data_IF_392621280661
#
_entry.id   IF_392621280661
#
_cell.length_a   1.000
_cell.length_b   1.000
_cell.length_c   1.000
_cell.angle_alpha   90.00
_cell.angle_beta   90.00
_cell.angle_gamma   90.00
#
_symmetry.space_group_name_H-M   'P 1'
#
loop_
_entity.id
_entity.type
_entity.pdbx_description
1 polymer ?
#
# COMPACT_ATOMS: atom_id res chain seq x y z
N UNK A 1 14.74 -3.04 -32.42
CA UNK A 1 13.85 -1.51 -32.81
C UNK A 1 12.19 -2.36 -32.96
N UNK A 2 11.34 -1.72 -31.90
CA UNK A 2 10.05 -1.49 -32.41
C UNK A 2 9.38 -0.19 -33.36
N UNK A 3 9.20 -0.29 -34.28
CA UNK A 3 8.39 1.24 -35.12
C UNK A 3 7.01 1.42 -34.41
N UNK A 4 7.34 2.91 -33.14
CA UNK A 4 6.15 3.38 -32.65
C UNK A 4 5.42 4.44 -34.01
N UNK A 5 4.46 3.60 -34.78
CA UNK A 5 4.13 4.42 -35.95
C UNK A 5 3.54 5.46 -35.28
N UNK A 6 3.95 6.30 -36.22
CA UNK A 6 3.04 8.10 -36.14
C UNK A 6 1.67 8.34 -35.61
N UNK A 7 1.83 9.79 -34.66
CA UNK A 7 0.35 9.69 -33.70
C UNK A 7 -0.25 10.47 -34.92
N UNK A 8 -1.41 9.94 -34.89
CA UNK A 8 -2.50 10.17 -36.20
C UNK A 8 -3.96 10.25 -35.38
N UNK A 9 -4.33 11.16 -34.82
CA UNK A 9 -6.03 10.57 -34.01
C UNK A 9 -6.16 10.27 -32.51
N UNK A 10 -5.11 10.23 -31.37
CA UNK A 10 -4.96 10.15 -30.29
C UNK A 10 -5.32 8.82 -29.97
N UNK A 11 -5.07 7.39 -31.00
CA UNK A 11 -5.76 6.23 -30.70
C UNK A 11 -4.37 5.88 -31.03
N UNK A 12 -3.54 5.09 -29.88
CA UNK A 12 -2.39 4.24 -29.66
C UNK A 12 -2.58 3.12 -30.47
N UNK A 13 -2.65 2.83 -31.43
CA UNK A 13 -2.80 1.39 -32.04
C UNK A 13 -1.70 0.33 -32.04
N UNK A 14 -1.52 -0.35 -30.47
CA UNK A 14 -0.63 -0.84 -29.53
C UNK A 14 -0.93 -2.55 -30.49
N UNK A 15 0.00 -2.35 -31.13
CA UNK A 15 0.53 -4.13 -31.19
C UNK A 15 0.75 -5.06 -30.17
N UNK A 16 -0.75 -5.36 -29.71
CA UNK A 16 -0.70 -6.63 -28.69
C UNK A 16 0.72 -6.85 -27.45
N UNK A 17 1.78 -5.87 -26.89
CA UNK A 17 2.03 -5.33 -25.93
C UNK A 17 0.99 -5.08 -24.58
N UNK A 18 0.80 -5.44 -23.75
CA UNK A 18 -0.25 -4.90 -23.03
C UNK A 18 0.12 -3.72 -22.34
N UNK A 19 -0.29 -2.56 -21.95
CA UNK A 19 -0.08 -1.66 -21.16
C UNK A 19 1.19 -1.93 -19.64
N UNK A 20 0.14 -3.58 -19.29
CA UNK A 20 0.96 -3.68 -17.90
C UNK A 20 2.67 -4.06 -18.16
N UNK A 21 3.03 -4.47 -19.75
CA UNK A 21 4.50 -4.66 -20.14
C UNK A 21 5.27 -3.47 -19.82
N UNK A 22 4.31 -2.25 -21.09
CA UNK A 22 5.56 -1.44 -20.88
C UNK A 22 6.03 -0.33 -19.38
N UNK A 23 4.73 -0.50 -18.37
CA UNK A 23 5.50 -1.00 -16.91
C UNK A 23 6.14 -1.53 -16.68
N UNK A 24 6.96 -2.51 -17.03
CA UNK A 24 7.62 -3.73 -16.11
C UNK A 24 8.88 -2.69 -17.48
N UNK A 25 9.16 -2.36 -18.28
CA UNK A 25 10.27 -1.89 -18.95
C UNK A 25 10.25 -0.58 -18.68
N UNK A 26 11.51 -0.03 -17.81
CA UNK A 26 11.34 1.03 -17.26
C UNK A 26 11.61 1.83 -18.32
N UNK A 27 13.11 1.77 -19.48
CA UNK A 27 13.12 2.79 -20.79
C UNK A 27 11.94 2.83 -21.85
N UNK A 28 11.08 1.46 -21.53
CA UNK A 28 9.82 2.10 -22.17
C UNK A 28 8.65 3.33 -21.93
N UNK A 29 9.13 3.28 -20.65
CA UNK A 29 8.14 3.95 -19.55
C UNK A 29 8.78 5.39 -19.60
N UNK A 30 10.08 5.52 -19.60
CA UNK A 30 10.81 6.59 -20.06
C UNK A 30 10.82 7.45 -21.20
N UNK A 31 10.69 6.33 -22.46
CA UNK A 31 10.23 6.36 -23.60
C UNK A 31 9.02 7.75 -23.53
N UNK A 32 7.65 6.68 -23.39
CA UNK A 32 6.57 7.11 -22.85
C UNK A 32 6.32 8.70 -22.28
N UNK A 33 7.46 8.74 -21.29
CA UNK A 33 7.05 9.70 -20.52
C UNK A 33 7.77 10.83 -21.31
N UNK A 34 8.83 10.98 -21.77
CA UNK A 34 9.51 11.87 -22.57
C UNK A 34 8.65 12.11 -23.81
N UNK A 35 7.88 11.80 -24.38
CA UNK A 35 6.66 12.02 -25.41
C UNK A 35 5.74 12.64 -24.70
N UNK A 36 5.31 12.65 -23.71
CA UNK A 36 4.02 12.98 -22.86
C UNK A 36 4.07 14.45 -23.35
N UNK A 37 2.90 15.04 -23.50
CA UNK A 37 3.20 16.29 -23.64
C UNK A 37 3.58 17.71 -21.58
N UNK A 38 4.42 18.11 -22.08
CA UNK A 38 4.82 19.37 -20.83
C UNK A 38 3.37 19.10 -18.87
N UNK A 39 2.88 19.04 -19.76
CA UNK A 39 1.53 19.54 -19.35
C UNK A 39 0.80 18.09 -18.59
N UNK A 40 1.42 17.38 -19.14
CA UNK A 40 0.67 15.71 -18.81
C UNK A 40 1.61 14.58 -17.97
N UNK A 41 1.25 14.56 -17.15
CA UNK A 41 1.49 13.59 -16.18
C UNK A 41 0.93 11.96 -16.78
N UNK A 42 1.42 11.65 -17.31
CA UNK A 42 1.05 10.19 -17.81
C UNK A 42 0.79 8.78 -16.28
N UNK A 43 1.32 8.78 -14.97
CA UNK A 43 0.78 8.14 -13.96
C UNK A 43 -0.61 8.57 -13.46
N UNK A 44 -0.88 10.32 -13.40
CA UNK A 44 -1.94 11.27 -13.14
C UNK A 44 -2.98 10.42 -14.56
N UNK A 45 -2.89 10.82 -15.35
CA UNK A 45 -4.01 9.78 -16.53
C UNK A 45 -4.35 8.67 -16.36
N UNK A 46 -3.63 7.70 -16.24
CA UNK A 46 -3.65 6.38 -15.94
C UNK A 46 -4.66 6.12 -15.05
N UNK A 47 -4.57 7.18 -13.56
CA UNK A 47 -5.31 6.87 -12.48
C UNK A 47 -6.69 7.43 -12.62
N UNK A 48 -6.48 8.41 -13.32
CA UNK A 48 -8.01 9.25 -13.82
C UNK A 48 -8.80 8.13 -14.57
N UNK A 49 -8.13 8.01 -15.52
CA UNK A 49 -8.92 6.93 -16.81
C UNK A 49 -9.15 5.39 -15.62
N UNK A 50 -8.41 5.19 -14.97
CA UNK A 50 -8.58 3.89 -14.15
C UNK A 50 -10.25 4.00 -13.13
N UNK A 51 -9.93 5.24 -12.85
CA UNK A 51 -11.27 5.80 -11.44
C UNK A 51 -12.32 5.84 -12.55
N UNK A 52 -12.63 6.44 -13.87
CA UNK A 52 -13.64 6.33 -14.48
C UNK A 52 -14.19 4.67 -15.35
N UNK A 53 -12.81 4.32 -15.48
CA UNK A 53 -13.61 2.78 -16.05
C UNK A 53 -13.45 1.62 -14.89
N UNK A 54 -13.19 1.84 -13.49
CA UNK A 54 -13.05 1.26 -12.41
C UNK A 54 -14.48 0.22 -12.62
N UNK A 55 -15.47 0.86 -12.82
CA UNK A 55 -17.05 -0.11 -12.92
C UNK A 55 -17.33 -0.82 -13.83
N UNK A 56 -16.84 -0.79 -14.59
CA UNK A 56 -16.39 -1.15 -16.02
C UNK A 56 -15.50 -2.89 -15.72
N UNK A 57 -14.35 -2.43 -15.09
CA UNK A 57 -13.24 -3.72 -14.62
C UNK A 57 -13.97 -4.41 -14.24
N UNK A 58 -14.83 -4.18 -12.61
CA UNK A 58 -14.87 -4.53 -12.10
C UNK A 58 -16.57 -5.89 -12.92
N UNK A 59 -17.65 -5.06 -13.34
CA UNK A 59 -18.62 -5.72 -14.23
C UNK A 59 -18.16 -6.33 -15.26
N UNK A 60 -17.37 -6.28 -15.59
CA UNK A 60 -17.15 -6.81 -17.41
C UNK A 60 -15.82 -8.72 -17.00
N UNK A 61 -15.75 -8.40 -15.53
CA UNK A 61 -15.70 -9.96 -15.34
C UNK A 61 -16.67 -11.07 -14.94
N UNK A 62 -16.75 -12.11 -15.72
CA UNK A 62 -18.10 -13.24 -15.42
C UNK A 62 -16.98 -13.93 -14.93
N UNK A 63 -17.29 -14.47 -14.02
CA UNK A 63 -16.87 -16.10 -13.16
C UNK A 63 -17.44 -16.03 -11.45
N UNK A 64 -16.97 -17.10 -11.32
CA UNK A 64 -17.59 -17.77 -10.06
C UNK A 64 -17.14 -16.92 -8.93
N UNK A 65 -17.96 -16.59 -7.81
CA UNK A 65 -18.06 -16.07 -6.63
C UNK A 65 -16.49 -15.87 -5.82
N UNK A 66 -15.57 -16.60 -5.98
CA UNK A 66 -14.12 -16.77 -5.47
C UNK A 66 -13.48 -15.55 -6.60
N UNK A 67 -13.81 -15.71 -7.83
CA UNK A 67 -13.26 -14.91 -8.64
C UNK A 67 -13.96 -13.90 -8.50
N UNK A 68 -14.99 -13.54 -8.35
CA UNK A 68 -15.63 -12.07 -8.20
C UNK A 68 -14.25 -10.98 -7.49
N UNK A 69 -14.62 -11.82 -5.70
CA UNK A 69 -13.63 -10.58 -4.84
C UNK A 69 -11.94 -10.58 -5.32
N UNK A 70 -11.59 -11.57 -6.00
CA UNK A 70 -10.14 -11.37 -6.64
C UNK A 70 -10.02 -10.42 -8.04
N UNK A 71 -11.48 -10.41 -8.56
CA UNK A 71 -11.46 -9.64 -9.67
C UNK A 71 -11.01 -8.08 -9.30
N UNK A 72 -12.32 -7.70 -7.85
CA UNK A 72 -12.47 -6.40 -7.84
C UNK A 72 -11.48 -6.21 -7.14
N UNK A 73 -10.72 -6.93 -6.09
CA UNK A 73 -9.39 -6.46 -5.41
C UNK A 73 -8.43 -6.35 -6.30
N UNK A 74 -7.98 -6.82 -7.70
CA UNK A 74 -7.42 -6.74 -8.73
C UNK A 74 -7.68 -5.27 -9.42
N UNK A 75 -9.31 -4.98 -9.71
CA UNK A 75 -8.97 -3.73 -10.51
C UNK A 75 -8.90 -2.73 -9.71
N UNK A 76 -9.01 -2.66 -8.13
CA UNK A 76 -8.67 -1.91 -7.37
C UNK A 76 -7.41 -1.09 -6.98
N UNK A 77 -6.96 -2.31 -6.56
CA UNK A 77 -5.24 -2.12 -6.14
C UNK A 77 -4.45 -1.59 -7.79
N UNK A 78 -5.07 -2.83 -8.89
CA UNK A 78 -3.80 -2.02 -10.30
C UNK A 78 -4.29 0.01 -10.35
N UNK A 79 -5.51 0.34 -10.10
CA UNK A 79 -5.48 1.73 -10.39
C UNK A 79 -5.02 2.58 -9.18
N UNK A 80 -5.30 2.06 -8.07
CA UNK A 80 -4.14 2.89 -7.11
C UNK A 80 -2.65 2.30 -7.19
N UNK A 81 -1.99 2.07 -8.08
CA UNK A 81 -0.59 1.29 -8.44
C UNK A 81 -0.55 2.57 -8.89
N UNK A 82 -1.14 3.70 -9.53
CA UNK A 82 -0.48 4.60 -10.50
C UNK A 82 -1.07 6.43 -9.81
N UNK A 83 -0.86 5.93 -7.95
CA UNK A 83 -1.24 6.93 -7.42
C UNK A 83 -0.10 7.61 -6.39
N UNK A 84 1.08 6.92 -6.89
CA UNK A 84 2.76 6.46 -6.37
C UNK A 84 3.42 7.48 -6.96
N UNK A 85 3.32 8.73 -6.50
CA UNK A 85 3.68 10.02 -7.24
C UNK A 85 3.74 11.14 -5.82
N UNK A 86 4.45 12.42 -5.76
CA UNK A 86 4.84 13.11 -4.98
C UNK A 86 4.92 14.67 -5.53
N UNK A 87 4.20 14.44 -6.73
CA UNK A 87 3.81 16.26 -7.19
C UNK A 87 2.77 17.25 -6.54
N UNK A 88 3.66 18.62 -6.16
CA UNK A 88 2.60 19.33 -5.59
C UNK A 88 1.77 20.10 -6.26
N UNK A 89 1.78 19.99 -7.69
CA UNK A 89 0.69 20.36 -8.48
C UNK A 89 -0.35 19.40 -8.75
N UNK A 90 0.02 17.87 -8.68
CA UNK A 90 -1.24 16.39 -8.84
C UNK A 90 -1.74 16.50 -7.55
N UNK A 91 -1.21 16.91 -6.58
CA UNK A 91 -2.28 16.48 -5.48
C UNK A 91 -3.44 16.57 -5.30
N UNK A 92 -4.59 17.39 -5.68
CA UNK A 92 -5.56 17.92 -5.93
C UNK A 92 -6.34 16.79 -6.51
N UNK A 93 -5.98 16.73 -7.68
CA UNK A 93 -6.48 15.99 -8.68
C UNK A 93 -5.85 14.27 -8.31
N UNK A 94 -5.05 13.63 -7.88
CA UNK A 94 -4.98 12.86 -7.11
C UNK A 94 -5.86 12.09 -5.95
N UNK A 95 -5.65 13.21 -4.87
CA UNK A 95 -7.27 13.08 -4.00
C UNK A 95 -8.64 13.30 -4.53
N UNK A 96 -8.81 14.09 -5.56
CA UNK A 96 -10.13 13.55 -6.33
C UNK A 96 -10.30 12.19 -6.60
N UNK A 97 -9.34 11.72 -8.04
CA UNK A 97 -9.06 10.36 -8.39
C UNK A 97 -9.55 9.64 -7.62
N UNK A 98 -8.56 9.33 -5.94
CA UNK A 98 -8.84 8.29 -5.27
C UNK A 98 -9.87 8.43 -4.38
N UNK A 99 -11.16 9.60 -3.88
CA UNK A 99 -12.30 9.85 -3.27
C UNK A 99 -13.18 9.31 -4.91
N UNK A 100 -12.68 9.34 -6.07
CA UNK A 100 -13.94 8.98 -7.04
C UNK A 100 -13.89 7.35 -7.35
N UNK A 101 -12.65 6.68 -7.04
CA UNK A 101 -12.09 5.28 -6.86
C UNK A 101 -13.19 5.10 -5.47
N UNK A 102 -12.84 5.26 -4.63
CA UNK A 102 -13.53 4.83 -3.12
C UNK A 102 -15.01 4.87 -3.49
N UNK A 103 -15.51 5.79 -3.86
CA UNK A 103 -17.45 5.89 -4.55
C UNK A 103 -17.96 4.68 -5.40
N UNK A 104 -17.11 4.23 -6.25
CA UNK A 104 -16.88 3.57 -7.52
C UNK A 104 -16.85 2.10 -6.90
N UNK A 105 -16.21 1.84 -5.95
CA UNK A 105 -15.56 0.64 -5.27
C UNK A 105 -16.56 0.30 -4.41
N UNK A 106 -16.77 1.10 -3.59
CA UNK A 106 -18.65 1.02 -2.92
C UNK A 106 -19.84 0.82 -3.64
N UNK A 107 -20.07 1.30 -4.47
CA UNK A 107 -21.00 0.91 -5.02
C UNK A 107 -20.74 -0.07 -5.96
N UNK A 108 -20.35 -0.93 -6.60
CA UNK A 108 -19.58 -1.82 -7.29
C UNK A 108 -19.40 -3.12 -6.21
N UNK A 109 -18.93 -2.73 -5.06
CA UNK A 109 -18.96 -4.09 -4.06
C UNK A 109 -20.69 -3.74 -3.73
N UNK A 110 -21.52 -3.22 -3.39
CA UNK A 110 -23.17 -3.32 -2.95
C UNK A 110 -23.34 -4.43 -4.32
N UNK A 111 -23.43 -3.63 -5.22
CA UNK A 111 -24.36 -4.19 -6.55
C UNK A 111 -23.61 -5.90 -6.98
N UNK A 112 -22.30 -6.25 -6.47
CA UNK A 112 -21.96 -7.60 -6.50
C UNK A 112 -22.34 -8.51 -5.64
N UNK A 113 -22.68 -7.71 -4.05
CA UNK A 113 -22.79 -8.41 -2.78
C UNK A 113 -21.51 -8.84 -2.55
N UNK A 114 -20.56 -8.31 -2.37
CA UNK A 114 -18.92 -8.95 -2.02
C UNK A 114 -19.29 -8.85 -0.28
N UNK A 115 -20.06 -8.45 0.49
CA UNK A 115 -20.14 -8.88 1.96
C UNK A 115 -20.58 -10.54 2.32
N UNK A 116 -21.20 -10.80 1.39
CA UNK A 116 -22.39 -12.20 1.49
C UNK A 116 -21.34 -13.43 1.00
N UNK A 117 -20.33 -12.86 0.87
CA UNK A 117 -19.20 -13.80 0.82
C UNK A 117 -18.38 -14.25 2.25
N UNK A 118 -18.56 -14.06 2.67
CA UNK A 118 -17.78 -13.30 4.15
C UNK A 118 -18.33 -13.53 5.32
N UNK A 119 -19.46 -13.02 5.98
CA UNK A 119 -19.93 -13.13 6.90
C UNK A 119 -20.88 -14.44 7.33
N UNK A 120 -21.23 -14.35 8.13
CA UNK A 120 -22.53 -15.49 8.17
C UNK A 120 -23.44 -14.81 8.66
N UNK A 121 -24.47 -15.58 7.87
CA UNK A 121 -26.20 -15.55 7.66
C UNK A 121 -26.64 -14.63 8.55
N UNK A 122 -26.09 -14.17 9.83
CA UNK A 122 -26.89 -13.07 10.44
C UNK A 122 -26.49 -11.48 10.07
N UNK A 123 -25.58 -11.45 9.25
CA UNK A 123 -24.60 -10.18 8.70
C UNK A 123 -25.44 -9.36 6.99
N UNK A 124 -26.86 -10.36 6.97
CA UNK A 124 -27.34 -10.05 5.41
C UNK A 124 -27.66 -8.87 5.21
N UNK A 125 -27.69 -7.88 6.18
CA UNK A 125 -28.18 -6.32 6.49
C UNK A 125 -27.30 -5.38 6.36
N UNK A 126 -26.09 -5.40 6.41
CA UNK A 126 -25.06 -4.66 6.68
C UNK A 126 -24.45 -4.03 5.19
N UNK A 127 -25.29 -2.48 4.93
CA UNK A 127 -24.96 -1.30 4.12
C UNK A 127 -23.31 -0.96 4.49
N UNK A 128 -22.69 -1.49 2.80
CA UNK A 128 -21.75 -1.33 3.06
C UNK A 128 -20.85 0.44 2.91
N UNK A 129 -20.23 0.79 3.11
CA UNK A 129 -19.83 2.25 3.18
C UNK A 129 -18.79 2.65 2.70
N UNK A 130 -18.55 4.05 1.90
CA UNK A 130 -17.26 4.71 1.34
C UNK A 130 -17.39 6.34 2.42
N UNK A 131 -15.63 6.32 2.00
CA UNK A 131 -15.56 7.72 2.73
C UNK A 131 -13.89 7.81 3.18
N UNK A 132 -13.73 8.48 4.18
CA UNK A 132 -12.27 8.76 4.35
C UNK A 132 -12.29 8.54 6.26
N UNK A 133 -13.54 8.05 6.84
CA UNK A 133 -13.94 7.68 7.92
C UNK A 133 -13.96 5.93 8.39
N UNK A 134 -13.45 5.87 9.42
CA UNK A 134 -13.61 3.86 9.82
C UNK A 134 -14.74 3.71 10.00
N UNK A 135 -14.91 2.31 9.39
CA UNK A 135 -16.10 1.77 9.41
C UNK A 135 -16.07 0.20 9.31
N UNK A 136 -16.31 -0.09 10.43
CA UNK A 136 -16.79 -2.23 10.38
C UNK A 136 -17.29 -2.54 9.22
N UNK A 137 -18.03 -1.50 8.11
CA UNK A 137 -18.69 -1.69 7.18
C UNK A 137 -18.21 -1.19 5.99
N UNK A 138 -16.74 -1.04 6.00
CA UNK A 138 -16.24 -0.55 4.95
C UNK A 138 -15.90 -1.40 4.13
N UNK A 139 -15.93 -0.92 2.31
CA UNK A 139 -16.08 -2.09 1.41
C UNK A 139 -14.28 -2.68 1.42
N UNK A 140 -13.37 -1.78 2.41
CA UNK A 140 -11.80 -2.25 2.41
C UNK A 140 -12.16 -3.96 3.45
N UNK A 141 -12.71 -3.76 4.54
CA UNK A 141 -12.62 -4.95 5.10
C UNK A 141 -13.10 -6.32 4.67
N UNK A 142 -13.49 -6.34 3.83
CA UNK A 142 -13.40 -7.38 2.32
C UNK A 142 -11.83 -7.93 2.24
N UNK A 143 -11.07 -6.98 2.48
CA UNK A 143 -9.49 -7.58 2.44
C UNK A 143 -9.52 -8.71 3.35
N UNK A 144 -9.52 -8.54 4.54
CA UNK A 144 -9.00 -9.57 5.55
C UNK A 144 -9.97 -11.23 5.70
N UNK A 145 -11.21 -11.20 4.85
CA UNK A 145 -11.98 -12.51 5.99
C UNK A 145 -11.81 -13.40 5.29
N UNK A 146 -10.68 -13.89 4.44
CA UNK A 146 -10.52 -14.86 3.41
C UNK A 146 -9.63 -15.75 4.29
N UNK A 147 -8.99 -15.29 4.81
CA UNK A 147 -7.36 -15.99 6.06
C UNK A 147 -7.98 -15.80 7.13
N UNK A 148 -8.57 -15.05 8.27
CA UNK A 148 -8.35 -15.32 9.39
C UNK A 148 -9.21 -16.14 10.67
N UNK A 149 -10.31 -16.54 9.87
CA UNK A 149 -11.35 -17.35 10.54
C UNK A 149 -11.82 -16.86 11.92
N UNK A 150 -11.58 -15.58 12.52
CA UNK A 150 -11.90 -15.08 13.83
C UNK A 150 -12.99 -14.35 13.00
N UNK A 151 -14.13 -14.52 14.00
CA UNK A 151 -15.63 -13.53 13.16
C UNK A 151 -15.75 -12.04 14.06
N UNK A 152 -14.88 -11.42 13.80
CA UNK A 152 -13.54 -9.82 13.86
C UNK A 152 -13.40 -8.94 13.17
N UNK A 153 -14.35 -8.20 12.59
CA UNK A 153 -14.11 -7.61 11.53
C UNK A 153 -13.69 -6.31 11.71
N UNK A 154 -12.31 -5.77 11.77
CA UNK A 154 -11.24 -4.87 12.13
C UNK A 154 -12.07 -3.31 11.10
N UNK A 155 -12.23 -2.56 11.94
CA UNK A 155 -12.44 -1.06 11.24
C UNK A 155 -11.39 -0.74 10.48
N UNK A 156 -11.48 -0.39 8.52
CA UNK A 156 -10.62 -0.03 8.40
C UNK A 156 -11.20 1.69 7.44
N UNK A 157 -10.46 2.10 6.95
CA UNK A 157 -11.26 3.50 5.61
C UNK A 157 -10.19 3.36 4.58
N UNK A 158 -10.79 4.13 3.35
CA UNK A 158 -10.03 4.45 2.57
C UNK A 158 -8.64 4.91 2.52
N UNK A 159 -8.41 5.92 3.72
CA UNK A 159 -6.93 6.50 4.23
C UNK A 159 -5.99 5.47 4.47
N UNK A 160 -6.77 4.29 5.70
CA UNK A 160 -5.92 3.26 5.85
C UNK A 160 -5.43 2.59 4.59
N UNK A 161 -6.04 1.87 3.34
CA UNK A 161 -5.96 1.12 2.46
C UNK A 161 -4.64 2.46 1.22
N UNK A 162 -4.90 3.76 1.64
CA UNK A 162 -4.21 4.21 0.61
C UNK A 162 -2.44 4.12 1.75
N UNK A 163 -2.51 4.79 2.88
CA UNK A 163 -0.93 4.62 3.87
C UNK A 163 -0.51 2.65 3.54
N UNK A 164 -1.35 2.06 3.41
CA UNK A 164 -1.23 0.49 2.87
C UNK A 164 -0.02 0.50 1.91
N UNK A 165 -0.68 1.00 0.60
CA UNK A 165 -0.13 1.42 -0.83
C UNK A 165 1.17 2.48 -0.71
N UNK A 166 1.04 2.90 0.31
CA UNK A 166 2.30 4.14 0.77
C UNK A 166 2.38 5.59 -0.52
N UNK A 167 0.60 5.79 -0.81
CA UNK A 167 0.16 7.05 -1.18
C UNK A 167 0.11 8.29 -0.22
N UNK A 168 1.49 8.70 0.07
CA UNK A 168 1.57 9.58 1.02
C UNK A 168 0.69 11.12 0.39
N UNK A 169 0.78 11.58 -0.60
CA UNK A 169 -0.46 12.68 -0.51
C UNK A 169 -1.39 12.51 -0.37
N UNK A 170 -1.97 11.46 -0.84
CA UNK A 170 -4.19 11.27 0.13
C UNK A 170 -3.55 11.02 1.08
N UNK A 171 -3.01 10.53 1.77
CA UNK A 171 -2.89 10.54 3.40
C UNK A 171 -2.99 11.91 3.92
N UNK A 172 -2.06 12.63 3.91
CA UNK A 172 -1.71 14.01 3.84
C UNK A 172 -3.03 15.15 3.88
N UNK A 173 -3.23 14.75 2.31
CA UNK A 173 -4.66 15.80 2.49
C UNK A 173 -5.84 15.10 3.42
N UNK A 174 -6.42 14.15 3.30
CA UNK A 174 -6.86 13.53 4.57
C UNK A 174 -6.87 13.99 5.93
N UNK A 175 -5.50 13.05 6.37
CA UNK A 175 -5.64 14.08 7.68
C UNK A 175 -5.21 15.34 7.97
N UNK A 176 -5.08 15.98 7.49
CA UNK A 176 -4.73 17.67 7.28
C UNK A 176 -6.41 17.90 7.52
N UNK A 177 -7.36 16.93 7.08
CA UNK A 177 -8.77 17.58 6.85
C UNK A 177 -9.33 16.85 8.29
N UNK A 178 -9.11 15.71 8.71
CA UNK A 178 -9.27 15.03 9.72
C UNK A 178 -8.41 14.25 10.63
N UNK A 179 -8.20 15.30 11.57
CA UNK A 179 -6.51 14.60 12.54
C UNK A 179 -6.97 13.08 13.18
N UNK A 180 -8.66 12.96 13.57
CA UNK A 180 -8.70 11.90 14.01
C UNK A 180 -8.81 10.63 13.77
N UNK A 181 -7.98 11.13 11.86
CA UNK A 181 -8.15 9.35 11.67
C UNK A 181 -6.81 8.87 12.45
N UNK A 182 -5.84 9.74 13.12
CA UNK A 182 -5.19 8.91 14.02
C UNK A 182 -5.30 8.46 14.94
N UNK A 183 -6.48 8.66 15.71
CA UNK A 183 -7.18 8.04 17.32
C UNK A 183 -7.38 6.71 16.87
N UNK A 184 -6.38 5.82 18.22
CA UNK A 184 -6.76 4.47 18.05
C UNK A 184 -8.46 4.00 18.25
N UNK A 185 -8.36 2.59 17.96
CA UNK A 185 -9.67 2.31 18.10
C UNK A 185 -9.54 0.62 18.76
N UNK A 186 -10.57 0.16 19.71
CA UNK A 186 -10.19 -1.63 19.79
C UNK A 186 -10.37 -2.01 18.89
N UNK A 187 -11.51 -1.78 17.57
CA UNK A 187 -11.88 -2.32 17.02
C UNK A 187 -11.12 -2.32 15.31
N UNK A 188 -9.62 -0.94 15.57
CA UNK A 188 -9.98 0.01 13.92
C UNK A 188 -8.00 -0.57 14.15
N UNK A 189 -7.71 -1.01 12.41
CA UNK A 189 -6.47 -0.75 12.14
C UNK A 189 -6.05 0.66 12.11
N UNK A 190 -5.51 0.87 12.69
CA UNK A 190 -4.56 2.71 12.80
C UNK A 190 -4.55 2.71 11.26
N UNK A 191 -4.06 3.83 11.11
CA UNK A 191 -3.01 4.79 9.97
C UNK A 191 -1.55 3.99 9.90
N UNK A 192 -0.84 3.87 11.41
CA UNK A 192 0.52 3.56 11.29
C UNK A 192 0.82 2.13 10.78
N UNK A 193 -0.72 1.66 11.06
CA UNK A 193 -0.46 -0.27 11.11
C UNK A 193 -0.35 -0.61 9.66
N UNK A 194 -1.51 0.29 9.21
CA UNK A 194 -1.64 -0.05 7.77
C UNK A 194 -0.56 0.57 7.16
N UNK A 195 0.00 1.71 7.52
CA UNK A 195 1.54 2.18 6.11
C UNK A 195 2.34 1.27 6.95
N UNK A 196 2.25 0.83 8.11
CA UNK A 196 3.98 -0.02 8.29
C UNK A 196 3.95 -1.47 7.76
N UNK A 197 2.78 -1.98 7.94
CA UNK A 197 2.27 -3.75 7.52
C UNK A 197 2.00 -3.77 5.73
N UNK A 198 1.64 -2.76 5.59
CA UNK A 198 1.67 -2.93 3.39
C UNK A 198 0.69 -3.83 3.65
N UNK A 199 0.78 -4.00 1.75
CA UNK A 199 0.03 -5.42 1.76
C UNK A 199 0.89 -6.84 2.18
N UNK A 200 1.78 -6.67 2.76
CA UNK A 200 2.84 -7.90 3.29
C UNK A 200 1.46 -8.84 4.47
N UNK A 201 0.78 -7.89 4.67
CA UNK A 201 -0.54 -8.27 6.24
C UNK A 201 -1.23 -9.01 5.50
N UNK A 202 -1.85 -8.68 4.36
CA UNK A 202 -3.15 -9.17 3.95
C UNK A 202 -3.26 -10.58 2.91
N UNK A 203 -3.75 -11.56 2.94
CA UNK A 203 -3.24 -12.89 2.03
C UNK A 203 -3.96 -12.70 0.37
N UNK A 204 -5.25 -12.29 0.02
CA UNK A 204 -5.59 -11.87 -0.79
C UNK A 204 -4.65 -10.93 -1.77
N UNK A 205 -4.16 -9.45 -1.36
CA UNK A 205 -3.44 -9.04 -1.94
C UNK A 205 -2.09 -9.39 -2.53
N UNK A 206 -1.35 -11.07 -1.92
CA UNK A 206 -0.20 -10.83 -1.90
C UNK A 206 -0.15 -11.92 -3.46
N UNK A 207 -1.01 -12.50 -3.91
CA UNK A 207 -1.49 -12.85 -5.12
C UNK A 207 -1.59 -11.84 -6.44
N UNK A 208 -2.32 -10.75 -5.89
CA UNK A 208 -2.48 -10.02 -7.22
C UNK A 208 -0.95 -9.30 -7.22
N UNK A 209 -0.24 -8.76 -6.09
CA UNK A 209 0.76 -7.63 -5.49
C UNK A 209 1.69 -8.59 -6.49
N UNK A 210 1.63 -10.08 -6.48
CA UNK A 210 3.50 -10.68 -7.54
C UNK A 210 3.19 -9.88 -8.65
N UNK A 211 2.23 -10.09 -9.37
CA UNK A 211 2.02 -9.33 -10.93
C UNK A 211 2.23 -8.24 -11.24
N UNK A 212 1.60 -7.16 -10.27
CA UNK A 212 1.15 -5.83 -10.80
C UNK A 212 1.77 -4.72 -10.14
N UNK A 213 2.24 -5.31 -8.87
CA UNK A 213 3.38 -4.54 -7.97
C UNK A 213 4.10 -5.37 -7.29
N UNK A 214 5.66 -5.06 -8.10
CA UNK A 214 6.58 -4.80 -6.79
C UNK A 214 6.29 -3.84 -6.14
N UNK A 215 5.95 -3.26 -5.67
CA UNK A 215 6.16 -1.85 -4.82
C UNK A 215 7.20 -1.86 -4.30
N UNK A 216 8.54 -1.08 -4.77
CA UNK A 216 9.93 -1.31 -4.52
C UNK A 216 9.49 -0.56 -2.62
N UNK A 217 9.94 -1.27 -2.04
CA UNK A 217 10.25 -1.03 -0.22
C UNK A 217 11.03 0.34 -0.70
N UNK A 218 9.57 1.23 -0.73
CA UNK A 218 10.74 2.67 -1.87
C UNK A 218 10.53 3.20 -0.80
N UNK A 219 11.46 4.38 -0.81
CA UNK A 219 11.19 6.09 0.40
C UNK A 219 9.68 6.40 0.79
N UNK A 220 8.90 6.33 -0.32
CA UNK A 220 7.59 6.53 -0.12
C UNK A 220 6.70 5.94 1.17
N UNK A 221 7.18 4.76 0.86
CA UNK A 221 6.67 3.85 1.94
C UNK A 221 7.10 4.65 3.50
N UNK A 222 8.36 4.59 3.80
CA UNK A 222 9.24 5.25 4.87
C UNK A 222 8.41 6.28 5.26
N UNK A 223 8.31 7.34 4.19
CA UNK A 223 8.01 8.70 4.69
C UNK A 223 6.05 8.21 5.31
N UNK A 224 5.16 7.50 4.26
CA UNK A 224 4.27 7.17 5.26
C UNK A 224 3.81 6.72 5.90
N UNK A 225 4.99 6.20 6.65
CA UNK A 225 5.49 5.78 8.04
C UNK A 225 5.29 6.67 8.87
N UNK A 226 6.43 7.29 8.48
CA UNK A 226 6.86 8.91 9.20
C UNK A 226 5.87 9.58 9.61
N UNK A 227 5.30 10.05 8.34
CA UNK A 227 3.95 10.84 8.60
C UNK A 227 3.15 10.70 9.69
N UNK A 228 2.61 9.93 9.96
CA UNK A 228 1.69 9.54 11.25
C UNK A 228 1.93 9.57 12.19
N UNK A 229 3.35 9.01 12.69
CA UNK A 229 4.06 9.54 13.92
C UNK A 229 4.19 11.17 14.45
N UNK A 230 4.88 11.44 13.05
CA UNK A 230 4.95 13.21 13.39
C UNK A 230 3.58 14.21 13.71
N UNK A 231 2.53 13.42 12.72
CA UNK A 231 1.25 13.96 13.70
C UNK A 231 0.62 13.24 15.07
N UNK A 232 1.49 12.58 15.71
CA UNK A 232 1.52 12.02 16.99
C UNK A 232 0.72 10.92 16.93
N UNK A 233 0.54 9.99 16.18
CA UNK A 233 0.08 8.49 16.06
C UNK A 233 1.13 7.77 17.07
N UNK A 234 0.21 7.04 17.88
CA UNK A 234 0.95 6.20 18.97
C UNK A 234 1.55 5.12 18.50
N UNK A 235 2.88 4.66 18.50
CA UNK A 235 3.38 3.33 18.10
C UNK A 235 3.05 2.59 19.09
N UNK A 236 2.44 2.49 19.90
CA UNK A 236 2.24 1.11 20.92
C UNK A 236 1.12 1.00 21.14
N UNK A 237 -0.17 1.55 20.70
CA UNK A 237 -1.27 1.65 21.12
C UNK A 237 -2.27 0.59 20.12
N UNK A 238 -1.42 -0.47 19.72
CA UNK A 238 -1.70 -2.22 19.17
C UNK A 238 -2.65 -2.89 20.00
N UNK A 239 -3.20 -3.40 19.53
CA UNK A 239 -4.59 -4.19 20.30
C UNK A 239 -4.07 -5.01 21.30
N UNK A 240 -5.41 -4.58 22.79
CA UNK A 240 -4.79 -4.82 23.75
C UNK A 240 -4.99 -6.41 24.35
N UNK A 241 -4.98 -7.33 22.93
CA UNK A 241 -5.14 -8.66 23.19
C UNK A 241 -4.28 -9.32 23.03
N UNK A 242 -3.13 -8.67 22.54
CA UNK A 242 -2.05 -9.87 22.59
C UNK A 242 -0.64 -8.71 22.90
N UNK A 243 -0.23 -8.17 23.50
CA UNK A 243 0.65 -7.41 24.03
C UNK A 243 2.22 -6.90 23.08
N UNK A 244 2.78 -7.94 22.47
CA UNK A 244 3.74 -7.36 21.77
C UNK A 244 3.76 -7.82 19.84
N UNK A 245 2.31 -8.24 19.81
CA UNK A 245 2.55 -8.60 17.92
C UNK A 245 2.85 -7.44 16.81
N UNK A 246 1.70 -6.26 17.22
CA UNK A 246 2.06 -5.45 16.17
C UNK A 246 3.05 -4.66 16.14
N UNK A 247 3.65 -4.16 16.99
CA UNK A 247 4.63 -3.19 17.92
C UNK A 247 5.98 -3.66 17.11
N UNK A 248 6.36 -5.13 17.56
CA UNK A 248 7.38 -5.91 17.31
C UNK A 248 7.20 -6.34 15.41
N UNK A 249 6.06 -6.48 14.84
CA UNK A 249 6.03 -6.81 13.62
C UNK A 249 5.84 -5.53 12.62
N UNK A 250 5.57 -4.52 13.27
CA UNK A 250 5.90 -2.50 12.31
C UNK A 250 7.19 -2.28 12.64
N UNK A 251 8.08 -3.01 13.89
CA UNK A 251 9.88 -2.37 13.98
C UNK A 251 10.22 -3.43 13.19
N UNK A 252 9.91 -4.90 13.19
CA UNK A 252 10.74 -5.86 12.30
C UNK A 252 10.13 -5.61 10.93
N UNK A 253 8.77 -4.94 9.81
CA UNK A 253 9.20 -4.82 9.26
C UNK A 253 9.94 -3.40 8.72
N UNK A 254 10.05 -2.31 9.51
CA UNK A 254 10.88 -1.26 9.42
C UNK A 254 12.77 -1.84 9.76
N UNK A 255 12.94 -2.82 10.08
CA UNK A 255 14.01 -2.83 10.32
C UNK A 255 14.49 -3.93 9.02
N UNK A 256 13.17 -4.35 8.10
CA UNK A 256 13.32 -5.69 6.66
C UNK A 256 13.51 -4.25 6.15
N UNK A 257 12.53 -3.13 5.49
CA UNK A 257 13.05 -1.73 4.97
C UNK A 257 14.01 -1.25 5.29
N UNK A 258 14.74 -1.50 6.33
CA UNK A 258 16.46 -0.87 6.36
C UNK A 258 17.48 -1.72 5.45
N UNK A 259 17.06 -3.34 6.17
CA UNK A 259 18.02 -3.91 5.10
C UNK A 259 18.20 -4.22 3.80
N UNK A 260 16.60 -3.98 3.00
CA UNK A 260 16.86 -4.20 2.12
C UNK A 260 17.50 -2.28 1.40
N UNK A 261 16.90 -1.43 2.03
CA UNK A 261 17.82 -0.25 1.52
C UNK A 261 19.23 0.09 1.20
N UNK A 262 19.42 -0.29 2.67
CA UNK A 262 20.88 -0.66 2.17
C UNK A 262 21.48 -1.50 1.61
N UNK A 263 20.91 -2.39 0.82
CA UNK A 263 21.50 -3.87 -0.49
C UNK A 263 21.11 -2.93 -1.69
N UNK A 264 19.98 -2.01 -1.65
CA UNK A 264 20.09 -1.49 -3.21
C UNK A 264 21.11 -1.09 -3.76
N UNK A 265 21.56 -1.38 -4.88
CA UNK A 265 22.30 -0.68 -5.55
C UNK A 265 22.31 0.88 -6.02
N UNK A 266 21.84 1.65 -5.68
CA UNK A 266 21.62 3.08 -5.48
C UNK A 266 23.00 3.57 -5.12
N UNK A 267 22.63 5.26 -5.71
CA UNK A 267 24.04 6.06 -5.78
C UNK A 267 24.45 6.50 -4.46
N UNK A 268 25.73 6.79 -3.88
CA UNK A 268 25.82 7.37 -2.99
C UNK A 268 24.74 8.05 -2.17
N UNK A 269 23.89 9.30 -2.92
CA UNK A 269 23.28 10.40 -2.08
C UNK A 269 22.09 9.53 -1.77
N UNK A 270 21.52 8.79 -2.73
CA UNK A 270 19.95 8.11 -2.29
C UNK A 270 20.30 7.24 -1.26
N UNK A 271 21.26 6.32 -0.84
CA UNK A 271 21.66 5.79 0.28
C UNK A 271 21.59 6.50 1.33
N UNK A 272 22.30 7.61 1.00
CA UNK A 272 22.67 9.12 2.42
C UNK A 272 20.73 9.01 2.39
N UNK A 273 20.19 9.77 2.00
CA UNK A 273 18.86 10.16 2.12
C UNK A 273 17.63 8.82 2.41
N UNK A 274 17.99 7.57 2.17
CA UNK A 274 17.32 6.62 2.70
C UNK A 274 18.04 6.20 4.16
N UNK A 275 19.24 6.04 4.23
CA UNK A 275 19.31 5.65 5.64
C UNK A 275 19.06 7.07 7.03
N UNK A 276 19.57 8.77 6.12
CA UNK A 276 18.56 9.46 6.92
C UNK A 276 17.02 9.14 7.56
N UNK A 277 16.38 9.19 6.80
CA UNK A 277 14.77 8.58 6.91
C UNK A 277 14.47 7.98 7.99
N UNK A 278 15.48 6.76 7.61
CA UNK A 278 14.87 5.51 8.63
C UNK A 278 16.01 6.08 9.75
N UNK A 279 16.91 6.30 10.02
CA UNK A 279 17.25 6.90 11.67
C UNK A 279 16.23 8.05 12.63
N UNK A 280 15.60 8.85 11.68
CA UNK A 280 14.20 9.23 11.71
C UNK A 280 13.27 8.85 12.66
N UNK A 281 12.65 7.83 11.56
CA UNK A 281 11.79 6.58 12.16
C UNK A 281 11.91 5.99 13.44
N UNK A 282 13.30 5.67 13.12
CA UNK A 282 13.43 4.73 14.99
C UNK A 282 13.68 5.72 15.53
N UNK A 283 14.00 7.16 15.51
CA UNK A 283 13.92 7.98 16.57
C UNK A 283 12.72 8.14 16.89
N UNK A 284 11.49 8.92 16.53
CA UNK A 284 10.47 8.34 16.71
C UNK A 284 9.88 7.18 17.41
N UNK A 285 10.14 5.92 17.03
CA UNK A 285 9.51 4.55 17.44
C UNK A 285 10.00 4.87 18.81
N UNK A 286 11.32 5.06 19.49
CA UNK A 286 12.25 4.84 20.55
C UNK A 286 11.59 6.09 21.64
N UNK A 287 10.78 7.17 21.20
CA UNK A 287 10.46 7.73 22.24
C UNK A 287 11.76 9.07 22.64
N UNK A 288 12.65 8.96 22.35
CA UNK A 288 14.03 8.88 22.85
C UNK A 288 14.48 10.20 22.17
N UNK A 289 13.67 11.56 22.45
CA UNK A 289 14.46 12.80 21.88
C UNK A 289 15.48 13.23 22.53
N UNK A 290 16.68 12.15 22.66
CA UNK A 290 18.18 12.04 22.88
C UNK A 290 18.73 10.91 22.72
N UNK A 291 19.30 10.98 21.41
CA UNK A 291 20.29 9.90 21.04
C UNK A 291 21.05 10.34 19.51
N UNK A 292 22.30 10.80 19.18
CA UNK A 292 23.47 11.03 18.51
C UNK A 292 23.36 9.66 18.20
N UNK A 293 23.38 8.58 17.11
CA UNK A 293 23.54 7.96 17.00
C UNK A 293 24.35 8.13 15.66
N UNK A 294 25.65 7.55 15.56
CA UNK A 294 26.02 7.71 13.90
C UNK A 294 26.07 6.91 13.35
N UNK A 295 26.23 6.84 12.00
CA UNK A 295 25.93 5.77 10.82
C UNK A 295 26.59 4.60 11.07
N UNK A 296 27.58 4.30 11.78
CA UNK A 296 28.66 3.51 11.83
C UNK A 296 28.07 2.74 13.18
N UNK A 297 26.98 3.45 14.44
CA UNK A 297 27.23 2.51 15.80
C UNK A 297 25.34 1.93 15.21
N UNK A 298 24.68 2.84 14.99
CA UNK A 298 23.37 2.08 13.92
C UNK A 298 23.34 0.69 13.44
N UNK A 299 24.88 0.30 12.61
CA UNK A 299 25.21 -0.49 11.58
C UNK A 299 25.00 -1.39 12.88
N UNK A 300 26.25 -1.39 13.51
CA UNK A 300 27.07 -2.41 14.72
C UNK A 300 25.95 -2.54 15.81
N UNK A 301 24.87 -2.21 15.81
CA UNK A 301 23.37 -2.58 16.94
C UNK A 301 22.63 -3.22 16.01
N UNK A 302 22.82 -3.33 15.27
CA UNK A 302 21.39 -4.28 14.28
C UNK A 302 22.93 -5.61 13.70
N UNK A 303 23.62 -5.97 13.93
CA UNK A 303 24.58 -7.06 13.59
C UNK A 303 24.23 -8.06 14.89
N UNK A 304 24.26 -7.84 15.88
CA UNK A 304 23.70 -8.94 16.98
C UNK A 304 22.35 -9.66 17.26
N UNK A 305 21.63 -9.02 16.24
CA UNK A 305 19.75 -9.57 16.21
C UNK A 305 19.73 -9.97 14.42
N UNK A 306 20.58 -9.52 13.75
CA UNK A 306 20.87 -9.95 12.41
C UNK A 306 21.12 -11.38 12.53
N UNK A 307 22.61 -11.51 13.40
CA UNK A 307 23.07 -12.92 13.76
C UNK A 307 22.24 -13.67 14.05
N UNK A 308 21.07 -13.73 15.53
CA UNK A 308 20.55 -14.45 15.46
C UNK A 308 19.47 -15.29 14.47
N UNK A 309 19.21 -14.00 13.85
CA UNK A 309 18.10 -14.97 12.84
C UNK A 309 18.64 -15.43 11.24
N UNK A 310 19.55 -15.35 11.20
CA UNK A 310 20.33 -15.83 10.05
C UNK A 310 20.87 -17.16 10.81
N UNK A 311 20.98 -17.55 11.87
CA UNK A 311 20.83 -18.89 12.70
C UNK A 311 19.65 -19.87 12.90
N UNK A 312 18.38 -19.36 12.95
CA UNK A 312 17.07 -19.64 13.09
C UNK A 312 16.22 -19.68 11.37
N UNK A 313 17.32 -19.39 10.86
CA UNK A 313 17.15 -19.64 9.32
C UNK A 313 17.62 -21.03 9.17
N UNK A 314 18.86 -20.88 9.21
CA UNK A 314 20.19 -22.40 9.24
C UNK A 314 19.45 -23.19 9.69
N UNK A 315 19.06 -23.86 10.82
CA UNK A 315 18.22 -24.62 12.01
C UNK A 315 17.41 -25.06 10.95
N UNK A 316 16.82 -24.37 10.56
CA UNK A 316 15.38 -24.76 9.70
C UNK A 316 15.18 -25.39 8.66
N UNK A 317 16.97 -25.31 7.89
CA UNK A 317 17.04 -25.92 6.52
C UNK A 317 17.31 -27.38 6.67
N UNK A 318 18.38 -27.25 7.81
CA UNK A 318 18.91 -28.72 8.37
C UNK A 318 17.77 -29.81 8.98
N UNK A 319 16.56 -29.26 9.36
CA UNK A 319 15.48 -30.16 9.72
C UNK A 319 14.66 -30.47 8.71
N UNK A 320 15.17 -30.20 7.43
CA UNK A 320 14.13 -30.32 6.37
C UNK A 320 14.82 -31.28 5.25
N UNK A 321 16.25 -31.32 5.09
CA UNK A 321 16.76 -32.21 4.54
C UNK A 321 17.61 -33.66 5.16
N UNK A 322 16.79 -34.03 6.03
CA UNK A 322 16.56 -35.10 7.24
C UNK A 322 15.10 -35.52 7.02
#
# INVERSE_FOLDING_TARGET
MAHINQYVRGLIDVLHRSTGEWLKQESIWDEVCSRAPANVDPQLTLLQVGAKRLGDAIRGRVGGRYSLRTNFWWAVTRYLCHADFDSPEAREAIVKALDQIDVIATNSAKEINLVRETCDKEHQDVVLVGGCDYSPNHWIVTQGEAGLGRGFIPENSAVGLAAQMGILSYVKAKLSYNPELLNPGASRISLLENAALGFEYQSLCKAVSRHAMNPPFGVERVETVKYPLMQGADPRIADKGEENTVQSEVQRVLERMMERLLDHPGGGEEKKKKTKCLREVSQLFSGSHQSQFTSSEAVELLKPQTRRMIMTIGQRKDERDE
#
